data_IF_536294746726
#
_entry.id   IF_536294746726
#
_cell.length_a   1.000
_cell.length_b   1.000
_cell.length_c   1.000
_cell.angle_alpha   90.00
_cell.angle_beta   90.00
_cell.angle_gamma   90.00
#
_symmetry.space_group_name_H-M   'P 1'
#
loop_
_entity.id
_entity.type
_entity.pdbx_description
1 polymer ?
#
# COMPACT_ATOMS: atom_id res chain seq x y z
N UNK A 1 10.97 3.86 -18.67
CA UNK A 1 10.60 4.33 -17.64
C UNK A 1 9.62 5.90 -17.77
N UNK A 2 8.50 5.66 -17.70
CA UNK A 2 7.24 6.90 -18.17
C UNK A 2 6.31 6.89 -16.73
N UNK A 3 5.73 7.76 -16.81
CA UNK A 3 5.16 8.39 -15.75
C UNK A 3 3.90 8.60 -16.36
N UNK A 4 2.75 8.39 -15.20
CA UNK A 4 1.46 8.47 -16.25
C UNK A 4 0.61 9.82 -15.19
N UNK A 5 0.68 10.75 -16.07
CA UNK A 5 0.04 12.11 -15.11
C UNK A 5 -1.24 11.85 -15.75
N UNK A 6 -2.16 12.48 -15.40
CA UNK A 6 -4.02 13.22 -15.54
C UNK A 6 -4.21 14.33 -15.92
N UNK A 7 -4.59 14.90 -17.11
CA UNK A 7 -5.39 15.54 -17.77
C UNK A 7 -6.86 16.34 -17.63
N UNK A 8 -7.21 17.41 -17.55
CA UNK A 8 -8.30 17.20 -18.35
C UNK A 8 -8.63 17.11 -19.50
N UNK A 9 -9.31 16.51 -20.38
CA UNK A 9 -9.94 16.92 -21.51
C UNK A 9 -10.58 18.33 -21.84
N UNK A 10 -10.02 19.59 -22.47
CA UNK A 10 -10.78 20.62 -22.85
C UNK A 10 -11.95 20.32 -23.63
N UNK A 11 -12.44 21.63 -23.36
CA UNK A 11 -13.57 21.51 -24.82
C UNK A 11 -13.36 22.11 -25.65
N UNK A 12 -12.60 21.08 -26.85
CA UNK A 12 -13.05 21.86 -27.79
C UNK A 12 -13.83 22.57 -28.52
N UNK A 13 -13.90 24.19 -28.00
CA UNK A 13 -14.85 24.95 -28.71
C UNK A 13 -13.95 25.89 -29.41
N UNK A 14 -14.21 25.83 -30.75
CA UNK A 14 -14.05 26.98 -32.01
C UNK A 14 -12.03 27.65 -31.61
N UNK A 15 -11.57 27.09 -33.09
CA UNK A 15 -10.75 28.19 -32.81
C UNK A 15 -10.98 29.28 -33.81
N UNK A 16 -10.42 30.47 -32.82
CA UNK A 16 -11.39 31.79 -32.98
C UNK A 16 -10.76 32.78 -32.09
N UNK A 17 -9.11 33.30 -32.46
CA UNK A 17 -9.06 34.20 -32.53
C UNK A 17 -8.33 34.73 -30.95
N UNK A 18 -6.99 35.55 -30.68
CA UNK A 18 -5.67 36.07 -30.36
C UNK A 18 -6.19 36.53 -28.76
N UNK A 19 -5.54 36.62 -28.21
CA UNK A 19 -5.82 37.28 -26.88
C UNK A 19 -4.93 36.52 -25.44
N UNK A 20 -4.06 37.44 -24.88
CA UNK A 20 -2.82 37.35 -24.18
C UNK A 20 -3.63 37.75 -22.99
N UNK A 21 -3.26 36.36 -21.64
CA UNK A 21 -3.70 37.27 -20.37
C UNK A 21 -3.89 35.56 -19.46
N UNK A 22 -3.10 35.19 -18.43
CA UNK A 22 -3.21 34.88 -17.19
C UNK A 22 -3.76 33.52 -17.40
N UNK A 23 -2.99 32.43 -16.48
CA UNK A 23 -3.61 31.10 -16.17
C UNK A 23 -4.43 31.66 -15.02
N UNK A 24 -5.59 31.39 -15.51
CA UNK A 24 -6.64 31.07 -14.20
C UNK A 24 -7.53 29.93 -14.56
N UNK A 25 -7.85 28.90 -13.80
CA UNK A 25 -8.12 27.74 -14.33
C UNK A 25 -9.84 28.18 -13.61
N UNK A 26 -10.12 28.38 -15.37
CA UNK A 26 -11.30 28.49 -15.57
C UNK A 26 -12.45 27.40 -15.04
N UNK A 27 -12.95 27.03 -14.23
CA UNK A 27 -14.00 26.19 -13.89
C UNK A 27 -14.78 26.58 -14.78
N UNK A 28 -15.13 25.52 -15.06
CA UNK A 28 -16.51 25.63 -16.20
C UNK A 28 -17.81 25.70 -15.62
N UNK A 29 -18.42 27.11 -16.16
CA UNK A 29 -19.59 27.27 -15.53
C UNK A 29 -20.88 26.14 -16.37
N UNK A 30 -20.53 25.58 -16.76
CA UNK A 30 -21.56 24.14 -17.27
C UNK A 30 -21.44 23.45 -15.93
N UNK A 31 -22.58 22.90 -15.12
CA UNK A 31 -22.43 21.99 -14.38
C UNK A 31 -21.66 20.14 -14.62
N UNK A 32 -21.02 20.42 -15.41
CA UNK A 32 -20.55 19.00 -15.97
C UNK A 32 -19.10 19.21 -15.07
N UNK A 33 -18.52 18.02 -14.56
CA UNK A 33 -17.50 17.46 -14.06
C UNK A 33 -16.67 17.26 -15.09
N UNK A 34 -15.39 17.85 -15.47
CA UNK A 34 -14.51 17.74 -16.44
C UNK A 34 -14.03 15.88 -16.58
N UNK A 35 -13.32 15.78 -17.66
CA UNK A 35 -13.48 14.17 -18.34
C UNK A 35 -11.85 14.26 -17.91
N UNK A 36 -11.35 13.40 -16.86
CA UNK A 36 -10.27 13.16 -16.86
C UNK A 36 -9.49 11.90 -18.13
N UNK A 37 -8.49 12.42 -18.16
CA UNK A 37 -7.55 11.58 -19.00
C UNK A 37 -6.61 11.69 -18.39
N UNK A 38 -5.86 9.92 -19.12
CA UNK A 38 -4.05 9.80 -18.58
C UNK A 38 -3.59 9.70 -19.89
N UNK A 39 -2.12 10.88 -19.19
CA UNK A 39 -1.30 10.78 -20.33
C UNK A 39 0.29 10.27 -20.14
N UNK A 40 1.04 9.72 -20.71
CA UNK A 40 2.42 9.15 -20.57
C UNK A 40 3.47 11.08 -20.70
N UNK A 41 4.20 10.36 -19.94
CA UNK A 41 5.48 11.62 -19.77
C UNK A 41 6.79 11.39 -18.81
N UNK A 42 7.64 12.05 -19.01
CA UNK A 42 8.85 11.77 -18.65
C UNK A 42 9.02 11.67 -16.97
N UNK A 43 9.49 10.87 -16.22
CA UNK A 43 9.68 10.85 -14.83
C UNK A 43 9.51 12.74 -14.32
N UNK A 44 8.56 12.78 -13.81
CA UNK A 44 8.75 14.21 -12.83
C UNK A 44 10.05 14.36 -11.66
N UNK A 45 10.21 13.41 -11.40
CA UNK A 45 11.83 13.28 -10.49
C UNK A 45 12.64 11.67 -10.61
N UNK A 46 13.96 12.20 -10.24
CA UNK A 46 14.82 10.96 -10.81
C UNK A 46 14.28 10.36 -9.48
N UNK A 47 13.94 10.15 -8.42
CA UNK A 47 13.56 9.32 -7.58
C UNK A 47 12.45 8.45 -7.76
N UNK A 48 11.49 8.50 -8.79
CA UNK A 48 11.18 7.40 -9.15
C UNK A 48 11.84 6.15 -9.90
N UNK A 49 13.14 6.72 -10.93
CA UNK A 49 13.97 5.22 -11.08
C UNK A 49 14.55 5.17 -10.13
N UNK A 50 15.55 6.20 -9.08
CA UNK A 50 15.98 5.26 -7.98
C UNK A 50 15.52 4.52 -7.29
N UNK A 51 13.97 4.17 -7.15
CA UNK A 51 12.85 3.71 -6.49
C UNK A 51 13.36 2.58 -7.24
N UNK A 52 13.54 1.87 -7.82
CA UNK A 52 13.75 0.56 -8.75
C UNK A 52 15.17 -0.02 -8.49
N UNK A 53 16.27 0.62 -8.53
CA UNK A 53 17.11 0.84 -8.12
C UNK A 53 17.01 0.36 -6.61
N UNK A 54 16.75 1.13 -5.40
CA UNK A 54 15.96 0.68 -4.10
C UNK A 54 15.61 -1.00 -3.61
N UNK A 55 14.68 -1.02 -4.29
CA UNK A 55 14.13 -2.51 -4.41
C UNK A 55 14.62 -4.19 -5.85
N UNK A 56 15.73 -3.39 -6.19
CA UNK A 56 16.69 -4.48 -7.36
C UNK A 56 15.30 -4.62 -8.51
N UNK A 57 14.85 -3.89 -8.97
CA UNK A 57 13.87 -4.55 -10.04
C UNK A 57 14.59 -3.61 -11.38
N UNK A 58 14.88 -4.41 -12.06
CA UNK A 58 15.00 -4.06 -13.47
C UNK A 58 14.00 -4.44 -14.54
N UNK A 59 13.36 -2.93 -14.63
CA UNK A 59 12.31 -3.14 -15.61
C UNK A 59 12.73 -2.94 -17.36
N UNK A 60 13.91 -2.73 -17.51
CA UNK A 60 14.44 -2.47 -18.78
C UNK A 60 15.09 -3.97 -19.23
N UNK A 61 14.56 -5.34 -18.20
CA UNK A 61 15.54 -6.15 -18.28
C UNK A 61 14.72 -7.30 -19.62
N UNK A 62 13.69 -6.74 -20.35
CA UNK A 62 12.81 -7.28 -21.65
C UNK A 62 11.75 -8.56 -20.76
N UNK A 63 11.93 -8.78 -19.65
CA UNK A 63 11.20 -9.22 -18.99
C UNK A 63 9.13 -9.04 -19.25
N UNK A 64 9.37 -7.41 -19.08
CA UNK A 64 8.21 -6.67 -18.68
C UNK A 64 7.14 -6.44 -20.31
N UNK A 65 5.77 -7.03 -19.71
CA UNK A 65 4.99 -6.86 -21.56
C UNK A 65 5.17 -4.97 -21.66
N UNK A 66 4.39 -4.63 -23.10
CA UNK A 66 4.22 -3.66 -23.67
C UNK A 66 2.70 -3.63 -22.93
N UNK A 67 3.10 -1.99 -22.53
CA UNK A 67 1.26 -1.24 -21.42
C UNK A 67 2.25 -1.80 -19.96
N UNK A 68 3.15 -2.47 -19.53
CA UNK A 68 2.95 -2.81 -18.28
C UNK A 68 3.17 -1.15 -17.58
N UNK A 69 2.19 -1.35 -16.11
CA UNK A 69 1.71 -0.11 -15.69
C UNK A 69 1.56 -1.01 -14.10
N UNK A 70 2.60 -0.53 -12.95
CA UNK A 70 2.37 -0.21 -11.54
C UNK A 70 2.82 0.83 -10.98
N UNK A 71 2.17 0.54 -9.75
CA UNK A 71 2.73 2.18 -8.55
C UNK A 71 3.71 2.36 -7.88
N UNK A 72 4.46 3.49 -7.44
CA UNK A 72 5.30 3.11 -6.46
C UNK A 72 5.37 4.17 -5.42
N UNK A 73 5.58 3.27 -4.01
CA UNK A 73 5.59 4.17 -3.29
C UNK A 73 5.79 4.95 -2.56
N UNK A 74 6.61 5.93 -3.44
CA UNK A 74 7.26 7.53 -2.93
C UNK A 74 7.27 8.02 -1.33
N UNK A 75 5.58 8.35 -1.48
CA UNK A 75 5.08 8.66 0.26
C UNK A 75 5.34 7.92 0.83
N UNK A 76 5.13 6.81 1.04
CA UNK A 76 5.45 5.89 2.12
C UNK A 76 7.06 5.91 2.56
N UNK A 77 7.70 5.97 1.47
CA UNK A 77 8.92 6.30 2.11
C UNK A 77 9.19 7.32 2.68
N UNK A 78 8.61 8.64 2.71
CA UNK A 78 8.64 9.97 3.09
C UNK A 78 7.86 9.83 4.74
N UNK A 79 7.18 9.29 4.71
CA UNK A 79 6.03 8.75 6.11
C UNK A 79 7.10 7.90 7.11
N UNK A 80 7.60 7.23 6.06
CA UNK A 80 8.49 6.31 7.14
C UNK A 80 9.62 6.98 7.75
N UNK A 81 10.06 8.26 6.71
CA UNK A 81 11.04 8.84 7.47
C UNK A 81 10.96 9.69 8.27
N UNK A 82 9.86 10.47 8.26
CA UNK A 82 8.89 10.93 9.95
C UNK A 82 9.06 10.27 10.37
N UNK A 83 8.40 9.03 10.76
CA UNK A 83 8.52 7.78 12.23
C UNK A 83 9.46 7.73 12.32
N UNK A 84 10.81 7.21 11.34
CA UNK A 84 11.94 7.44 12.18
C UNK A 84 12.73 8.40 12.96
N UNK A 85 12.50 9.41 12.17
CA UNK A 85 13.34 10.72 12.92
C UNK A 85 12.42 10.90 14.12
N UNK A 86 11.35 10.80 14.51
CA UNK A 86 10.36 11.02 15.53
C UNK A 86 10.53 9.91 16.89
N UNK A 87 11.03 8.54 16.19
CA UNK A 87 10.84 7.29 16.91
C UNK A 87 12.92 7.86 17.57
N UNK A 88 12.72 7.77 18.73
CA UNK A 88 13.54 7.56 19.70
C UNK A 88 14.24 6.10 20.17
N UNK A 89 13.44 5.35 20.72
CA UNK A 89 13.40 4.21 20.89
C UNK A 89 11.89 3.53 20.65
N UNK A 90 12.06 1.93 19.91
CA UNK A 90 11.18 1.22 20.20
C UNK A 90 11.27 0.59 18.79
N UNK A 91 9.69 -0.01 18.75
CA UNK A 91 9.24 -0.39 17.11
C UNK A 91 8.53 0.12 16.44
N UNK A 92 8.61 -0.16 15.18
CA UNK A 92 7.29 0.15 14.03
C UNK A 92 7.02 -1.08 13.66
N UNK A 93 5.67 -0.78 13.82
CA UNK A 93 4.78 -2.03 13.15
C UNK A 93 3.80 -1.47 12.14
N UNK A 94 4.21 -1.91 10.91
CA UNK A 94 3.19 -1.83 10.16
C UNK A 94 2.47 -2.69 9.24
N UNK A 95 1.42 -2.66 9.06
CA UNK A 95 0.32 -3.63 9.13
C UNK A 95 -0.67 -3.28 7.65
N UNK A 96 0.16 -4.14 6.72
CA UNK A 96 -0.64 -3.58 5.70
C UNK A 96 -1.49 -4.75 4.57
N UNK A 97 -2.01 -4.56 3.49
CA UNK A 97 -2.37 -5.47 2.46
C UNK A 97 -0.86 -4.91 1.63
N UNK A 98 -0.35 -5.91 0.77
CA UNK A 98 1.03 -5.49 0.03
C UNK A 98 1.99 -6.92 -0.44
N UNK A 99 2.83 -6.30 -0.97
CA UNK A 99 3.81 -7.65 -1.39
C UNK A 99 5.52 -7.26 -1.22
N UNK A 100 6.41 -8.55 -1.03
CA UNK A 100 8.00 -7.52 -1.26
C UNK A 100 8.46 -7.50 -2.56
N UNK A 101 8.79 -6.84 -3.42
CA UNK A 101 9.46 -6.17 -4.65
C UNK A 101 9.06 -6.96 -5.94
N UNK A 102 9.11 -8.43 -5.65
CA UNK A 102 9.94 -9.64 -6.72
C UNK A 102 8.25 -9.96 -7.09
N UNK A 103 7.38 -9.76 -6.04
CA UNK A 103 6.33 -10.25 -6.25
C UNK A 103 4.93 -8.55 -6.84
N UNK A 104 5.37 -7.86 -6.17
CA UNK A 104 4.87 -6.34 -6.22
C UNK A 104 5.04 -5.90 -7.91
N UNK A 105 6.14 -6.49 -8.21
CA UNK A 105 6.80 -5.83 -9.61
C UNK A 105 6.37 -7.01 -10.30
N UNK A 106 5.43 -8.21 -9.99
CA UNK A 106 5.87 -9.39 -11.12
C UNK A 106 5.41 -9.16 -12.33
N UNK A 107 6.00 -9.58 -13.62
CA UNK A 107 5.74 -9.15 -15.03
C UNK A 107 4.30 -9.69 -15.65
N UNK A 108 3.60 -10.43 -14.65
CA UNK A 108 2.53 -10.74 -14.71
C UNK A 108 1.23 -10.12 -14.57
N UNK A 109 1.76 -9.15 -13.54
CA UNK A 109 1.27 -8.48 -12.75
C UNK A 109 0.97 -6.81 -13.48
N UNK A 110 0.54 -6.87 -14.95
CA UNK A 110 0.97 -6.01 -15.90
C UNK A 110 -0.14 -4.34 -15.43
N UNK A 111 -1.11 -4.36 -14.42
CA UNK A 111 -1.74 -3.45 -14.36
C UNK A 111 -1.94 -3.02 -12.88
N UNK A 112 -0.46 -3.08 -12.01
CA UNK A 112 -0.61 -2.50 -11.51
C UNK A 112 -1.36 -3.62 -9.71
N UNK A 113 -1.62 -2.47 -8.82
CA UNK A 113 -2.13 -2.81 -7.37
C UNK A 113 -3.42 -1.67 -7.23
N UNK A 114 -3.73 -0.40 -7.98
CA UNK A 114 -4.43 0.68 -7.91
C UNK A 114 -6.33 -0.14 -8.04
N UNK A 115 -6.47 0.25 -6.60
CA UNK A 115 -8.10 0.21 -6.57
C UNK A 115 -8.67 1.03 -6.43
N UNK A 116 -10.29 1.05 -6.63
CA UNK A 116 -10.97 1.92 -5.67
C UNK A 116 -12.02 1.65 -5.28
N UNK A 117 -12.75 2.11 -3.86
CA UNK A 117 -13.82 1.48 -3.05
C UNK A 117 -14.61 2.28 -3.19
N UNK A 118 -16.20 2.09 -3.53
CA UNK A 118 -17.60 3.26 -3.40
C UNK A 118 -18.74 2.61 -3.50
N UNK A 119 -19.12 2.34 -1.71
CA UNK A 119 -20.13 1.66 -1.09
C UNK A 119 -20.11 0.45 -0.95
N UNK A 120 -19.09 -0.10 -0.46
CA UNK A 120 -18.51 -1.94 -0.55
C UNK A 120 -18.58 -2.61 -1.72
N UNK A 121 -18.62 -1.73 -3.24
CA UNK A 121 -17.53 -2.49 -4.26
C UNK A 121 -16.34 -1.95 -4.93
N UNK A 122 -15.53 -3.05 -4.88
CA UNK A 122 -14.22 -2.49 -5.47
C UNK A 122 -14.15 -2.06 -6.92
N UNK A 123 -13.72 -0.89 -8.00
CA UNK A 123 -12.83 -1.45 -9.46
C UNK A 123 -11.71 -0.28 -9.50
N UNK A 124 -11.25 -0.37 -10.72
CA UNK A 124 -9.82 -0.16 -10.93
C UNK A 124 -9.63 1.53 -11.42
N UNK A 125 -10.87 1.88 -11.66
CA UNK A 125 -11.21 3.39 -12.41
C UNK A 125 -10.78 4.20 -10.94
N UNK A 126 -10.01 5.35 -10.75
CA UNK A 126 -9.77 6.17 -9.75
C UNK A 126 -10.95 7.63 -10.51
N UNK A 127 -11.28 7.40 -12.19
CA UNK A 127 -12.14 8.93 -12.00
C UNK A 127 -13.57 9.10 -12.20
N UNK A 128 -13.91 8.05 -11.58
CA UNK A 128 -15.49 7.69 -11.60
C UNK A 128 -16.28 8.73 -10.52
N UNK A 129 -15.70 8.52 -8.81
CA UNK A 129 -16.46 8.84 -7.95
C UNK A 129 -15.62 10.00 -7.49
N UNK A 130 -14.63 11.10 -7.54
CA UNK A 130 -14.22 12.08 -7.59
C UNK A 130 -14.62 12.88 -6.23
N UNK A 131 -13.68 12.18 -5.19
CA UNK A 131 -13.81 13.03 -3.62
C UNK A 131 -15.10 11.84 -2.68
N UNK A 132 -15.42 10.65 -3.34
CA UNK A 132 -16.55 10.03 -2.82
C UNK A 132 -16.58 8.43 -2.95
N UNK A 133 -15.12 8.30 -3.32
CA UNK A 133 -14.24 7.05 -3.14
C UNK A 133 -13.10 7.10 -2.70
N UNK A 134 -13.05 5.60 -2.16
CA UNK A 134 -11.19 5.58 -1.38
C UNK A 134 -10.85 5.30 -2.58
N UNK A 135 -9.43 5.78 -2.66
CA UNK A 135 -8.14 5.10 -3.94
C UNK A 135 -6.94 4.65 -2.96
N UNK A 136 -6.41 3.39 -3.42
CA UNK A 136 -5.46 2.86 -2.93
C UNK A 136 -4.72 2.08 -3.56
N UNK A 137 -3.35 1.72 -3.29
CA UNK A 137 -2.46 0.80 -4.14
C UNK A 137 -1.84 -0.29 -3.22
N UNK A 138 -1.20 -1.27 -3.18
CA UNK A 138 -0.67 -2.29 -2.00
C UNK A 138 0.90 -1.46 -1.87
N UNK A 139 0.89 -1.91 -0.88
CA UNK A 139 2.46 -1.33 0.32
C UNK A 139 3.45 -2.13 -0.77
N UNK A 140 4.82 -1.97 -1.14
CA UNK A 140 5.77 -2.33 -1.25
C UNK A 140 6.65 -3.07 0.13
N UNK A 141 6.61 -3.97 0.51
CA UNK A 141 7.25 -4.48 1.68
C UNK A 141 8.85 -3.56 1.44
N UNK A 142 9.41 -4.59 0.35
CA UNK A 142 10.90 -4.31 0.03
C UNK A 142 11.06 -3.01 0.00
N UNK A 143 10.78 -2.17 -0.17
CA UNK A 143 10.89 -0.32 -0.31
C UNK A 143 10.86 0.05 1.19
N UNK A 144 10.41 -0.39 2.05
CA UNK A 144 9.91 -0.45 3.53
C UNK A 144 11.10 -0.80 4.62
N UNK A 145 11.29 -2.20 3.98
CA UNK A 145 12.31 -2.92 4.86
C UNK A 145 13.26 -2.16 4.13
N UNK A 146 14.28 -1.57 3.16
CA UNK A 146 15.37 -1.23 2.47
C UNK A 146 15.00 0.47 2.70
N UNK A 147 14.42 1.26 2.95
CA UNK A 147 13.90 2.60 3.50
C UNK A 147 14.10 2.89 4.77
N UNK A 148 13.86 1.82 5.69
CA UNK A 148 13.84 2.15 7.07
C UNK A 148 15.09 1.84 7.24
N UNK A 149 15.93 1.16 6.76
CA UNK A 149 17.24 0.62 6.92
C UNK A 149 18.23 2.22 7.11
N UNK A 150 17.78 2.57 5.52
CA UNK A 150 18.36 4.10 5.52
C UNK A 150 17.99 5.20 6.53
N UNK A 151 17.01 5.21 7.14
CA UNK A 151 16.67 5.51 8.23
C UNK A 151 17.18 5.09 9.59
N UNK A 152 17.86 4.45 10.18
CA UNK A 152 18.08 3.82 11.13
C UNK A 152 17.48 2.77 11.92
N UNK A 153 16.41 2.64 10.82
CA UNK A 153 15.27 1.62 11.69
C UNK A 153 16.04 0.06 11.17
N UNK A 154 15.97 -0.65 12.24
CA UNK A 154 16.76 -2.16 11.56
C UNK A 154 15.89 -3.53 11.49
N UNK A 155 15.46 -4.01 10.78
CA UNK A 155 14.76 -4.78 9.92
C UNK A 155 14.77 -6.16 11.24
N UNK A 156 13.40 -5.90 11.89
CA UNK A 156 13.35 -7.17 12.72
C UNK A 156 12.63 -8.47 12.43
N UNK A 157 11.36 -8.43 11.33
CA UNK A 157 11.33 -9.12 10.62
C UNK A 157 9.60 -8.93 9.70
N UNK A 158 9.47 -9.88 8.78
CA UNK A 158 8.01 -9.68 7.67
C UNK A 158 7.60 -10.91 7.92
N UNK A 159 6.38 -10.98 8.47
CA UNK A 159 5.06 -12.39 8.24
C UNK A 159 4.01 -11.90 7.65
N UNK A 160 3.10 -13.08 7.44
CA UNK A 160 1.77 -12.79 7.27
C UNK A 160 1.11 -12.54 8.46
N UNK A 161 -0.68 -12.10 8.27
CA UNK A 161 -0.54 -11.19 9.73
C UNK A 161 -1.45 -12.31 10.16
N UNK A 162 -1.94 -13.58 9.52
CA UNK A 162 -2.96 -14.57 9.97
C UNK A 162 -1.73 -15.54 11.11
N UNK A 163 -0.43 -15.50 10.11
CA UNK A 163 0.55 -15.88 10.83
C UNK A 163 1.27 -15.54 12.54
N UNK A 164 1.43 -13.79 12.13
CA UNK A 164 1.56 -13.52 13.19
C UNK A 164 0.52 -13.33 14.35
N UNK A 165 -1.00 -13.35 14.18
CA UNK A 165 -1.76 -13.53 14.74
C UNK A 165 -2.09 -14.56 15.57
N UNK A 166 -1.68 -15.81 14.71
CA UNK A 166 -1.90 -17.59 15.23
C UNK A 166 -0.64 -17.24 16.35
N UNK A 167 0.69 -16.91 16.14
CA UNK A 167 1.93 -17.21 17.31
C UNK A 167 1.28 -16.11 18.01
N UNK A 168 0.76 -14.74 18.08
CA UNK A 168 0.13 -14.24 19.57
C UNK A 168 -0.31 -14.54 20.32
N UNK A 169 -1.19 -16.13 19.76
CA UNK A 169 -2.17 -16.97 20.61
C UNK A 169 -3.65 -16.70 20.07
N UNK A 170 -4.02 -16.13 18.95
CA UNK A 170 -5.47 -15.77 18.66
C UNK A 170 -6.30 -17.23 18.45
N UNK A 171 -5.31 -17.87 18.57
CA UNK A 171 -6.07 -19.77 17.78
C UNK A 171 -6.37 -20.26 19.34
N UNK A 172 -6.27 -20.04 20.54
CA UNK A 172 -6.30 -20.13 21.85
C UNK A 172 -7.66 -19.57 22.19
N UNK A 173 -7.50 -17.86 21.96
CA UNK A 173 -8.96 -17.17 21.94
C UNK A 173 -10.03 -17.85 21.18
N UNK A 174 -9.75 -17.89 19.68
CA UNK A 174 -11.22 -18.32 19.26
C UNK A 174 -11.63 -19.81 19.95
N UNK A 175 -10.83 -20.57 20.46
CA UNK A 175 -11.13 -22.20 21.15
C UNK A 175 -11.95 -21.51 22.47
N UNK A 176 -11.34 -20.40 23.16
CA UNK A 176 -11.84 -20.08 24.29
C UNK A 176 -13.06 -19.34 24.29
N UNK A 177 -13.85 -18.93 23.22
CA UNK A 177 -15.27 -18.47 23.30
C UNK A 177 -15.84 -19.18 23.31
N UNK A 178 -15.84 -20.57 23.23
CA UNK A 178 -16.89 -21.44 23.33
C UNK A 178 -17.38 -21.79 24.67
N UNK A 179 -16.58 -21.09 25.68
CA UNK A 179 -16.78 -21.05 27.06
C UNK A 179 -17.18 -20.25 27.94
N UNK A 180 -17.54 -19.28 27.14
CA UNK A 180 -18.14 -18.13 27.39
C UNK A 180 -19.74 -17.62 27.54
N UNK A 181 -20.11 -17.11 28.47
CA UNK A 181 -21.64 -17.22 28.69
C UNK A 181 -21.87 -16.60 27.70
N UNK A 182 -22.29 -16.12 26.45
CA UNK A 182 -23.04 -15.38 25.90
C UNK A 182 -24.37 -16.16 24.84
N UNK A 183 -25.30 -14.98 24.46
CA UNK A 183 -25.89 -15.68 23.48
C UNK A 183 -24.99 -16.25 21.87
N UNK A 184 -25.94 -17.37 21.80
CA UNK A 184 -25.29 -18.09 20.37
C UNK A 184 -24.40 -17.12 19.30
N UNK A 185 -25.52 -16.29 18.85
CA UNK A 185 -25.40 -15.17 17.54
C UNK A 185 -24.06 -14.36 17.82
N UNK A 186 -23.92 -14.13 19.40
CA UNK A 186 -22.72 -13.51 19.05
C UNK A 186 -21.49 -13.96 19.28
N UNK A 187 -21.67 -15.42 19.65
CA UNK A 187 -20.41 -16.48 19.90
C UNK A 187 -20.41 -16.61 18.12
N UNK A 188 -21.43 -16.55 17.73
CA UNK A 188 -21.14 -16.74 15.74
C UNK A 188 -20.04 -15.68 15.37
N UNK A 189 -20.49 -14.60 15.58
CA UNK A 189 -20.57 -13.52 14.64
C UNK A 189 -18.88 -13.32 15.44
N UNK A 190 -18.73 -13.61 16.61
CA UNK A 190 -17.25 -13.11 17.46
C UNK A 190 -16.37 -14.36 17.07
N UNK A 191 -16.57 -15.32 16.21
CA UNK A 191 -16.43 -16.58 15.85
C UNK A 191 -15.60 -16.19 14.46
N UNK A 192 -16.85 -15.75 13.41
CA UNK A 192 -16.51 -15.56 12.30
C UNK A 192 -15.47 -14.36 12.66
N UNK A 193 -15.40 -13.03 12.60
CA UNK A 193 -14.80 -11.93 12.69
C UNK A 193 -13.37 -12.41 13.02
N UNK A 194 -13.10 -13.37 14.06
CA UNK A 194 -11.42 -13.39 14.32
C UNK A 194 -11.17 -14.55 12.85
N UNK A 195 -11.90 -15.61 12.69
CA UNK A 195 -11.66 -16.29 11.37
C UNK A 195 -11.47 -15.50 10.18
N UNK A 196 -11.75 -14.77 9.72
CA UNK A 196 -11.54 -13.32 8.56
C UNK A 196 -9.83 -12.87 9.12
N UNK A 197 -9.71 -12.49 10.17
CA UNK A 197 -8.38 -11.78 10.49
C UNK A 197 -7.45 -13.07 10.14
N UNK A 198 -7.64 -14.22 9.87
CA UNK A 198 -6.79 -15.40 9.68
C UNK A 198 -6.63 -15.63 8.46
N UNK A 199 -7.68 -15.46 7.67
CA UNK A 199 -8.26 -16.20 6.28
C UNK A 199 -6.79 -15.57 5.42
N UNK A 200 -5.99 -16.51 4.61
CA UNK A 200 -4.79 -15.92 4.26
C UNK A 200 -5.34 -15.61 2.59
N UNK A 201 -6.72 -15.38 2.39
CA UNK A 201 -7.22 -15.45 0.89
C UNK A 201 -7.93 -13.39 1.40
N UNK A 202 -7.83 -12.65 2.22
CA UNK A 202 -8.59 -11.73 2.98
C UNK A 202 -7.43 -11.28 4.02
N UNK A 203 -8.25 -10.78 4.91
CA UNK A 203 -6.80 -10.26 5.99
C UNK A 203 -5.94 -10.94 6.53
N UNK A 204 -5.81 -11.86 6.36
CA UNK A 204 -4.52 -12.50 7.01
C UNK A 204 -3.61 -12.60 5.81
N UNK A 205 -3.99 -12.38 4.78
CA UNK A 205 -2.59 -12.69 3.54
C UNK A 205 -1.83 -10.88 3.58
N UNK A 206 -2.50 -9.82 4.83
CA UNK A 206 -1.38 -8.89 4.80
C UNK A 206 -0.53 -9.00 5.03
N UNK A 207 0.34 -8.50 5.08
CA UNK A 207 1.90 -8.16 5.62
C UNK A 207 2.04 -7.24 7.11
N UNK A 208 3.27 -7.70 7.99
CA UNK A 208 3.26 -7.68 9.30
C UNK A 208 4.34 -7.19 9.13
N UNK A 209 5.21 -6.30 8.82
CA UNK A 209 6.36 -5.38 8.84
C UNK A 209 7.13 -5.39 10.16
N UNK A 210 7.76 -5.45 10.73
CA UNK A 210 8.70 -4.93 12.22
C UNK A 210 9.94 -4.18 11.96
N UNK A 211 9.95 -3.30 12.60
CA UNK A 211 11.37 -2.67 12.53
C UNK A 211 11.54 -2.04 14.20
N UNK A 212 12.69 -1.60 14.45
CA UNK A 212 13.28 -1.29 15.79
C UNK A 212 14.02 -0.06 15.79
N UNK A 213 14.17 0.40 16.55
CA UNK A 213 15.21 1.69 16.69
C UNK A 213 15.62 1.68 17.80
N UNK A 214 16.95 1.94 18.05
CA UNK A 214 18.19 1.54 19.65
C UNK A 214 17.84 1.14 20.12
N UNK A 215 17.42 -0.16 20.42
CA UNK A 215 17.34 -1.03 21.11
C UNK A 215 19.00 -1.50 21.54
N UNK A 216 18.79 -2.37 22.83
CA UNK A 216 19.98 -2.43 23.62
C UNK A 216 20.33 -4.09 22.49
N UNK A 217 21.49 -4.85 22.37
CA UNK A 217 21.79 -5.92 22.29
C UNK A 217 21.31 -7.29 22.64
N UNK A 218 20.47 -6.78 23.45
CA UNK A 218 19.58 -7.75 25.26
C UNK A 218 18.07 -7.88 24.87
N UNK A 219 17.61 -6.56 24.15
CA UNK A 219 16.06 -6.37 23.96
C UNK A 219 16.12 -7.06 22.50
N UNK A 220 17.10 -6.89 21.62
CA UNK A 220 17.34 -7.40 20.09
C UNK A 220 16.99 -8.87 20.18
N UNK A 221 17.80 -9.33 21.00
CA UNK A 221 17.84 -11.15 21.74
C UNK A 221 16.87 -11.60 21.74
N UNK A 222 15.71 -10.84 22.36
CA UNK A 222 14.26 -11.49 22.39
C UNK A 222 13.27 -11.93 21.61
N UNK A 223 13.24 -13.16 21.64
CA UNK A 223 11.99 -13.42 20.23
C UNK A 223 10.87 -12.57 20.35
N UNK A 224 10.35 -11.85 19.89
CA UNK A 224 9.24 -11.90 19.44
C UNK A 224 8.03 -12.90 19.41
N UNK A 225 7.12 -12.96 20.33
CA UNK A 225 6.11 -14.21 20.07
C UNK A 225 5.42 -13.68 18.76
N UNK A 226 5.06 -13.08 18.07
CA UNK A 226 4.52 -12.90 16.73
C UNK A 226 5.14 -13.39 15.82
N UNK A 227 6.90 -13.01 15.57
CA UNK A 227 7.63 -13.78 15.22
C UNK A 227 7.57 -15.04 14.67
N UNK A 228 7.81 -15.84 16.34
CA UNK A 228 7.77 -17.25 16.52
C UNK A 228 6.76 -17.85 16.52
N UNK A 229 6.67 -19.00 15.09
CA UNK A 229 5.63 -19.69 14.75
C UNK A 229 5.61 -20.66 16.29
N UNK A 230 4.30 -21.20 16.36
CA UNK A 230 4.41 -22.30 17.44
C UNK A 230 4.56 -23.33 16.31
N UNK A 231 5.38 -24.10 17.53
CA UNK A 231 5.34 -25.38 16.84
C UNK A 231 4.13 -26.71 16.72
#
# INVERSE_FOLDING_TARGET
LQEIYVATQGDEGDEGDEGDEGDEEVFSSTGRLPTFVEVTGKPSTPQLAEYFDLVGIDLASGAYPDGYRSEINLAALDWLSIVADRLQRGYVLTIDYGYPATRYYNPRRSQGTLQCYYQHRFHDNPYINIGRQDITAHVDFTALECWGDRCGLENVGFIQQGLFLMALGLGERISGISYQKQPLSQLLTRRDALHQLLDPTGLGGFGVLIQSKNLEKTEISQPLKGLTLPE
#
